data_IF_966303459295
#
_entry.id   IF_966303459295
#
_cell.length_a   1.000
_cell.length_b   1.000
_cell.length_c   1.000
_cell.angle_alpha   90.00
_cell.angle_beta   90.00
_cell.angle_gamma   90.00
#
_symmetry.space_group_name_H-M   'P 1'
#
loop_
_entity.id
_entity.type
_entity.pdbx_description
1 polymer ?
#
# COMPACT_ATOMS: atom_id res chain seq x y z
N UNK A 1 -8.74 22.79 -27.09
CA UNK A 1 -9.27 21.21 -26.70
C UNK A 1 -9.94 21.18 -25.17
N UNK A 2 -11.04 21.32 -25.02
CA UNK A 2 -11.64 21.45 -23.74
C UNK A 2 -11.48 19.60 -22.90
N UNK A 3 -10.66 19.72 -21.78
CA UNK A 3 -10.58 18.14 -20.91
C UNK A 3 -11.89 17.81 -20.74
N UNK A 4 -11.90 16.20 -20.83
CA UNK A 4 -13.31 15.61 -20.53
C UNK A 4 -13.09 16.03 -19.17
N UNK A 5 -14.51 15.81 -18.92
CA UNK A 5 -14.80 16.19 -17.33
C UNK A 5 -14.39 15.09 -16.40
N UNK A 6 -14.54 13.94 -16.71
CA UNK A 6 -13.75 12.33 -16.13
C UNK A 6 -12.08 12.48 -15.80
N UNK A 7 -11.44 13.67 -16.64
CA UNK A 7 -10.09 13.74 -16.52
C UNK A 7 -10.24 14.59 -15.86
N UNK A 8 -10.69 15.77 -15.37
CA UNK A 8 -10.61 17.13 -15.03
C UNK A 8 -10.64 16.96 -13.55
N UNK A 9 -11.59 15.75 -13.32
CA UNK A 9 -11.83 15.48 -11.60
C UNK A 9 -10.90 14.36 -10.99
N UNK A 10 -10.11 13.56 -11.66
CA UNK A 10 -9.44 12.57 -11.55
C UNK A 10 -8.25 13.50 -11.25
N UNK A 11 -7.26 14.68 -12.30
CA UNK A 11 -6.34 15.44 -12.44
C UNK A 11 -6.68 16.22 -10.71
N UNK A 12 -7.84 16.99 -10.88
CA UNK A 12 -8.12 17.82 -9.49
C UNK A 12 -8.34 17.23 -7.95
N UNK A 13 -8.86 15.64 -8.12
CA UNK A 13 -8.23 14.54 -6.83
C UNK A 13 -6.66 14.17 -7.12
N UNK A 14 -5.97 14.03 -8.22
CA UNK A 14 -4.66 13.70 -7.75
C UNK A 14 -3.44 14.93 -7.60
N UNK A 15 -3.94 16.10 -7.89
CA UNK A 15 -3.18 16.91 -7.20
C UNK A 15 -4.00 17.94 -5.90
N UNK A 16 -5.09 17.79 -5.20
CA UNK A 16 -5.07 17.45 -3.60
C UNK A 16 -4.27 16.65 -2.82
N UNK A 17 -3.84 15.25 -3.58
CA UNK A 17 -3.53 14.61 -2.71
C UNK A 17 -2.39 14.85 -2.55
N UNK A 18 -1.52 15.58 -3.79
CA UNK A 18 0.00 15.55 -3.99
C UNK A 18 0.34 16.53 -3.37
N UNK A 19 -0.33 17.59 -2.91
CA UNK A 19 -0.70 18.86 -2.22
C UNK A 19 -0.70 18.73 -0.70
N UNK A 20 -1.27 17.70 -0.11
CA UNK A 20 -1.39 16.99 1.22
C UNK A 20 -0.35 16.25 1.63
N UNK A 21 0.01 16.08 3.20
CA UNK A 21 0.97 15.01 3.80
C UNK A 21 -0.23 14.05 3.98
N UNK A 22 0.04 12.71 3.12
CA UNK A 22 -0.47 11.55 3.57
C UNK A 22 -0.75 11.29 4.96
N UNK A 23 0.63 11.39 6.09
CA UNK A 23 0.34 10.90 7.18
C UNK A 23 -0.29 11.63 8.28
N UNK A 24 -0.58 13.37 7.88
CA UNK A 24 -1.60 14.05 8.68
C UNK A 24 -3.08 13.64 8.10
N UNK A 25 -3.46 13.56 6.94
CA UNK A 25 -4.40 12.88 6.81
C UNK A 25 -5.00 11.60 7.36
N UNK A 26 -4.34 10.12 7.13
CA UNK A 26 -3.98 9.23 8.08
C UNK A 26 -4.72 9.13 9.51
N UNK A 27 -3.98 10.35 10.05
CA UNK A 27 -4.10 10.49 11.40
C UNK A 27 -5.50 11.52 11.77
N UNK A 28 -6.24 12.76 10.72
CA UNK A 28 -7.36 12.97 11.66
C UNK A 28 -7.97 11.86 11.01
N UNK A 29 -8.60 11.17 9.51
CA UNK A 29 -9.10 9.91 9.63
C UNK A 29 -9.14 9.21 10.93
N UNK A 30 -8.45 8.31 11.92
CA UNK A 30 -8.26 7.84 12.85
C UNK A 30 -8.70 8.30 14.01
N UNK A 31 -8.73 9.43 14.50
CA UNK A 31 -8.90 10.36 15.29
C UNK A 31 -10.60 10.82 15.48
N UNK A 32 -10.66 11.08 14.20
CA UNK A 32 -12.33 12.15 13.95
C UNK A 32 -13.47 11.27 13.00
N UNK A 33 -12.79 10.22 12.31
CA UNK A 33 -13.92 9.59 11.68
C UNK A 33 -13.79 8.16 11.34
N UNK A 34 -13.68 7.52 12.61
CA UNK A 34 -13.72 6.30 13.16
C UNK A 34 -15.05 5.34 13.27
N UNK A 35 -16.11 6.78 13.24
CA UNK A 35 -17.31 5.61 13.94
C UNK A 35 -18.30 5.81 12.89
N UNK A 36 -19.70 5.11 12.92
CA UNK A 36 -20.91 5.05 12.26
C UNK A 36 -20.42 5.21 10.38
N UNK A 37 -21.63 6.61 10.05
CA UNK A 37 -21.52 6.62 8.25
C UNK A 37 -20.23 7.32 8.48
N UNK A 38 -19.34 8.08 8.89
CA UNK A 38 -18.06 8.60 9.00
C UNK A 38 -17.11 7.80 8.79
N UNK A 39 -17.21 6.50 9.27
CA UNK A 39 -16.02 5.37 8.81
C UNK A 39 -16.08 5.25 7.66
N UNK A 40 -17.25 5.01 6.89
CA UNK A 40 -17.38 4.49 5.34
C UNK A 40 -16.64 5.55 4.41
N UNK A 41 -17.05 6.23 4.85
CA UNK A 41 -15.89 8.04 3.91
C UNK A 41 -14.33 7.80 4.55
N UNK A 42 -14.30 7.38 5.59
CA UNK A 42 -12.58 7.07 6.19
C UNK A 42 -12.04 6.32 5.55
N UNK A 43 -12.69 5.26 4.92
CA UNK A 43 -12.30 3.74 3.91
C UNK A 43 -12.25 4.26 3.03
N UNK A 44 -13.12 4.90 2.16
CA UNK A 44 -12.71 5.86 0.68
C UNK A 44 -11.66 6.57 0.76
N UNK A 45 -11.27 7.71 1.71
CA UNK A 45 -10.66 8.78 1.35
C UNK A 45 -9.03 8.09 1.76
N UNK A 46 -8.96 6.93 3.05
CA UNK A 46 -8.04 6.01 3.22
C UNK A 46 -7.55 5.21 1.86
N UNK A 47 -8.36 4.11 1.35
CA UNK A 47 -8.12 3.46 0.39
C UNK A 47 -7.52 4.20 -0.98
N UNK A 48 -7.94 5.95 -1.40
CA UNK A 48 -7.55 6.71 -2.30
C UNK A 48 -6.62 7.30 -1.91
N UNK A 49 -5.86 7.58 -0.49
CA UNK A 49 -4.83 8.03 -0.20
C UNK A 49 -3.50 6.43 -0.24
N UNK A 50 -3.67 5.58 -0.08
CA UNK A 50 -2.94 4.36 0.15
C UNK A 50 -2.63 3.96 -1.64
N UNK A 51 -3.99 3.86 -3.00
CA UNK A 51 -3.59 3.75 -3.79
C UNK A 51 -2.93 4.98 -4.62
N UNK A 52 -3.07 6.26 -3.99
CA UNK A 52 -1.79 6.88 -4.77
C UNK A 52 -0.55 7.37 -4.59
N UNK A 53 -0.28 6.69 -3.31
CA UNK A 53 1.58 6.10 -2.81
C UNK A 53 1.40 5.01 -3.44
N UNK A 54 0.78 3.98 -3.88
CA UNK A 54 1.13 3.15 -4.67
C UNK A 54 1.48 3.30 -6.45
N UNK A 55 0.30 3.95 -6.89
CA UNK A 55 0.48 4.29 -8.06
C UNK A 55 1.99 5.23 -8.70
N UNK A 56 2.52 6.12 -7.64
CA UNK A 56 3.30 6.94 -7.69
C UNK A 56 4.83 6.21 -7.36
N UNK A 57 4.60 4.94 -6.24
CA UNK A 57 5.49 4.43 -6.25
C UNK A 57 6.61 4.78 -4.79
N UNK A 58 5.68 6.03 -3.99
CA UNK A 58 6.34 6.77 -2.95
C UNK A 58 6.28 6.24 -1.26
N UNK A 59 6.42 4.74 -1.00
CA UNK A 59 6.32 4.22 -0.04
C UNK A 59 6.81 4.33 0.92
N UNK A 60 8.37 5.03 0.58
CA UNK A 60 9.08 5.76 1.65
C UNK A 60 8.31 6.96 2.03
N UNK A 61 7.46 7.24 2.12
CA UNK A 61 6.68 8.38 2.45
C UNK A 61 5.50 8.08 3.76
N UNK A 62 5.33 6.19 4.10
CA UNK A 62 4.61 5.92 5.05
C UNK A 62 5.99 4.87 5.86
N UNK A 63 6.82 4.13 5.50
CA UNK A 63 7.91 3.71 5.44
C UNK A 63 8.49 3.50 6.84
N UNK A 64 8.37 4.23 7.16
CA UNK A 64 9.22 4.96 8.83
C UNK A 64 7.79 5.32 9.71
N UNK A 65 7.06 4.85 9.36
CA UNK A 65 5.46 5.46 10.29
C UNK A 65 4.20 3.81 10.83
N UNK A 66 3.42 4.31 11.71
CA UNK A 66 2.89 3.50 12.02
C UNK A 66 1.89 3.29 11.22
N UNK A 67 1.47 4.48 10.02
CA UNK A 67 0.69 3.92 8.67
C UNK A 67 1.46 2.76 7.89
N UNK A 68 2.54 2.60 7.76
CA UNK A 68 3.31 1.08 7.28
C UNK A 68 2.79 -0.18 7.22
N UNK A 69 1.91 -0.53 8.19
CA UNK A 69 1.48 -1.92 8.21
C UNK A 69 0.05 -1.50 7.41
N UNK A 70 -0.69 -0.89 7.86
CA UNK A 70 -2.20 -0.07 7.24
C UNK A 70 -1.66 -0.23 5.42
N UNK A 71 -0.68 0.07 5.09
CA UNK A 71 -0.17 0.24 3.86
C UNK A 71 0.43 -1.15 2.90
N UNK A 72 0.57 -2.11 3.96
CA UNK A 72 1.40 -3.62 3.82
C UNK A 72 -0.44 -4.44 3.53
N UNK A 73 -1.08 -3.77 4.32
CA UNK A 73 -2.40 -4.71 4.58
C UNK A 73 -3.06 -4.25 2.97
N UNK A 74 -3.14 -3.16 3.08
CA UNK A 74 -4.00 -3.01 1.63
C UNK A 74 -3.58 -3.18 -0.04
N UNK A 75 -2.10 -3.46 0.25
CA UNK A 75 -1.53 -4.00 -0.65
C UNK A 75 -2.03 -5.19 -1.24
N UNK A 76 -1.67 -6.11 -0.05
CA UNK A 76 -2.32 -7.26 0.20
C UNK A 76 -3.78 -7.65 -0.16
N UNK A 77 -4.48 -6.69 0.18
CA UNK A 77 -5.76 -7.23 0.08
C UNK A 77 -5.96 -6.20 -1.75
N UNK A 78 -5.50 -5.96 -2.20
CA UNK A 78 -5.67 -5.21 -4.03
C UNK A 78 -4.89 -6.03 -4.75
N UNK A 79 -3.91 -6.96 -4.36
CA UNK A 79 -3.28 -7.92 -5.27
C UNK A 79 -2.27 -7.02 -5.95
N UNK A 80 -1.58 -6.08 -5.33
CA UNK A 80 -0.98 -5.09 -6.05
C UNK A 80 0.57 -5.47 -5.21
N UNK A 81 0.81 -6.22 -4.82
CA UNK A 81 2.11 -6.70 -3.86
C UNK A 81 3.18 -6.74 -4.63
N UNK A 82 3.72 -7.07 -5.62
CA UNK A 82 4.78 -6.45 -6.71
C UNK A 82 5.76 -5.19 -6.33
N UNK A 83 5.18 -3.98 -6.61
CA UNK A 83 5.95 -2.46 -5.95
C UNK A 83 5.96 -2.98 -4.63
N UNK A 84 5.39 -3.19 -3.58
CA UNK A 84 6.09 -2.98 -2.56
C UNK A 84 7.13 -4.02 -2.35
N UNK A 85 7.27 -5.41 -2.54
CA UNK A 85 8.36 -6.22 -2.55
C UNK A 85 9.54 -5.73 -3.27
N UNK A 86 9.22 -5.41 -4.17
CA UNK A 86 10.48 -4.64 -4.87
C UNK A 86 10.86 -3.04 -3.89
N UNK A 87 10.32 -2.94 -3.52
CA UNK A 87 10.70 -1.20 -2.76
C UNK A 87 11.55 -2.22 -1.13
N UNK A 88 10.96 -2.97 -0.74
CA UNK A 88 11.16 -3.13 0.50
C UNK A 88 12.65 -4.07 0.32
N UNK A 89 13.08 -4.86 -0.67
CA UNK A 89 13.80 -5.36 -1.16
C UNK A 89 15.19 -4.37 -1.86
N UNK A 90 14.79 -3.30 -2.26
CA UNK A 90 15.79 -2.55 -3.07
C UNK A 90 16.48 -1.62 -1.82
N UNK A 91 15.42 -1.20 -1.01
CA UNK A 91 15.70 0.31 -0.68
C UNK A 91 15.19 -0.12 0.64
N UNK A 92 14.85 -1.44 1.40
CA UNK A 92 15.06 -1.14 3.07
C UNK A 92 15.74 -2.80 3.56
N UNK A 93 15.43 -4.02 2.96
CA UNK A 93 15.90 -5.13 2.91
C UNK A 93 15.12 -6.20 2.91
N UNK A 94 16.06 -7.79 2.36
CA UNK A 94 15.40 -8.35 1.20
C UNK A 94 14.90 -9.45 2.59
N UNK A 95 15.00 -9.32 4.24
CA UNK A 95 14.50 -9.96 5.20
C UNK A 95 13.06 -9.15 5.05
N UNK A 96 12.76 -7.97 5.01
CA UNK A 96 11.34 -6.99 5.07
C UNK A 96 10.70 -7.69 4.11
N UNK A 97 11.27 -7.60 3.03
CA UNK A 97 10.50 -8.33 1.86
C UNK A 97 10.02 -9.95 1.85
N UNK A 98 11.03 -10.61 2.06
CA UNK A 98 10.42 -11.36 2.75
C UNK A 98 9.64 -12.25 3.79
N UNK A 99 9.40 -10.95 4.63
CA UNK A 99 8.42 -11.21 6.10
C UNK A 99 7.17 -10.71 5.29
N UNK A 100 6.78 -9.98 4.03
CA UNK A 100 5.69 -9.29 3.27
C UNK A 100 4.98 -10.49 2.20
N UNK A 101 6.00 -11.23 1.47
CA UNK A 101 5.54 -12.10 1.03
C UNK A 101 5.11 -13.30 1.48
N UNK A 102 5.49 -13.96 2.62
CA UNK A 102 5.46 -14.80 3.34
C UNK A 102 3.88 -14.50 4.06
N UNK A 103 3.55 -13.37 4.54
CA UNK A 103 2.27 -12.53 5.35
C UNK A 103 1.42 -13.16 3.75
N UNK A 104 1.80 -12.07 3.07
CA UNK A 104 0.74 -12.53 1.29
C UNK A 104 0.33 -14.05 1.11
N UNK A 105 1.57 -14.76 0.95
CA UNK A 105 1.45 -16.13 0.96
C UNK A 105 0.10 -16.67 1.70
N UNK A 106 0.19 -16.39 2.88
CA UNK A 106 -0.47 -16.95 3.87
C UNK A 106 -1.49 -16.33 3.59
N UNK A 107 -2.23 -14.86 3.34
CA UNK A 107 -3.17 -14.27 3.24
C UNK A 107 -4.11 -15.09 1.63
N UNK A 108 -3.29 -15.52 0.93
CA UNK A 108 -3.50 -15.98 -0.15
C UNK A 108 -4.15 -17.72 0.01
N UNK A 109 -3.96 -18.23 1.22
CA UNK A 109 -3.76 -19.26 1.21
C UNK A 109 -2.90 -20.53 0.79
N UNK A 110 -1.81 -20.11 0.39
CA UNK A 110 -0.46 -20.53 -0.47
C UNK A 110 0.59 -20.40 1.12
N UNK A 111 0.89 -21.11 1.82
CA UNK A 111 1.70 -20.75 2.90
C UNK A 111 3.21 -21.00 1.77
N UNK A 112 4.30 -20.13 2.55
CA UNK A 112 5.84 -20.37 1.69
C UNK A 112 6.57 -21.80 2.81
N UNK A 113 7.23 -22.44 2.93
CA UNK A 113 8.31 -23.35 3.62
C UNK A 113 8.71 -22.70 4.85
N UNK A 114 8.64 -22.92 6.06
CA UNK A 114 8.71 -22.65 6.77
C UNK A 114 10.21 -22.10 7.55
N UNK A 115 11.16 -22.86 6.67
CA UNK A 115 12.86 -22.84 6.35
C UNK A 115 13.43 -22.39 5.41
N UNK A 116 12.78 -21.93 4.11
CA UNK A 116 12.95 -20.93 2.99
C UNK A 116 13.91 -19.64 3.42
N UNK A 117 15.01 -19.98 3.07
CA UNK A 117 15.84 -18.75 3.14
C UNK A 117 15.35 -17.50 2.62
N UNK A 118 15.12 -15.60 3.02
CA UNK A 118 14.48 -14.90 2.37
C UNK A 118 15.00 -14.55 0.89
N UNK A 119 16.18 -15.19 0.03
CA UNK A 119 16.48 -15.30 -1.07
C UNK A 119 15.51 -16.11 -2.15
N UNK A 120 15.40 -17.17 -1.14
CA UNK A 120 14.50 -18.13 -2.14
C UNK A 120 13.06 -18.21 -2.05
N UNK A 121 13.10 -17.33 -0.81
CA UNK A 121 11.29 -16.51 -0.79
C UNK A 121 10.96 -16.13 -1.85
N UNK A 122 11.93 -14.79 -1.87
CA UNK A 122 11.79 -13.51 -3.38
C UNK A 122 11.69 -14.28 -4.58
N UNK A 123 12.81 -15.65 -5.00
CA UNK A 123 12.54 -16.40 -5.99
C UNK A 123 11.32 -16.63 -6.35
N UNK A 124 11.16 -17.65 -5.17
CA UNK A 124 9.38 -18.43 -5.60
C UNK A 124 8.46 -17.52 -5.59
N UNK A 125 8.31 -16.11 -5.18
CA UNK A 125 7.74 -15.03 -5.07
C UNK A 125 7.59 -14.61 -7.17
N UNK A 126 8.86 -14.35 -7.48
CA UNK A 126 8.82 -13.90 -8.50
C UNK A 126 8.48 -15.28 -9.88
N UNK A 127 8.78 -16.25 -9.34
CA UNK A 127 8.53 -17.51 -10.21
C UNK A 127 6.98 -17.41 -10.41
N UNK A 128 5.98 -16.64 -9.49
CA UNK A 128 4.71 -16.92 -9.22
C UNK A 128 4.46 -18.12 -7.91
N UNK A 129 4.88 -18.24 -7.13
CA UNK A 129 4.43 -18.80 -6.11
C UNK A 129 3.01 -19.38 -6.17
#
# INVERSE_FOLDING_TARGET
MLMPHSEKRHQQIQNFLGSCDPQVILKQLEEHMNTGQLAGFSHQIRSLILNSIISKKEFGILAKTKYFQMLKMHVMNTNNITELVNYLANDLSLDEASVLITEYSKHCGKPVPSEAAPCEILKMFLSGL
#
